data_IF_431763651826
#
_entry.id   IF_431763651826
#
_cell.length_a   1.000
_cell.length_b   1.000
_cell.length_c   1.000
_cell.angle_alpha   90.00
_cell.angle_beta   90.00
_cell.angle_gamma   90.00
#
_symmetry.space_group_name_H-M   'P 1'
#
loop_
_entity.id
_entity.type
_entity.pdbx_description
1 polymer ?
#
# COMPACT_ATOMS: atom_id res chain seq x y z
N UNK A 1 -7.08 -57.17 -15.80
CA UNK A 1 -6.81 -56.49 -14.53
C UNK A 1 -5.58 -55.25 -14.66
N UNK A 2 -4.80 -55.67 -14.94
CA UNK A 2 -3.02 -54.49 -15.02
C UNK A 2 -3.62 -53.41 -15.72
N UNK A 3 -4.67 -53.43 -16.79
CA UNK A 3 -4.66 -51.82 -17.80
C UNK A 3 -5.71 -50.94 -16.43
N UNK A 4 -6.79 -51.23 -15.97
CA UNK A 4 -7.07 -50.53 -15.38
C UNK A 4 -6.35 -49.70 -13.84
N UNK A 5 -5.45 -50.57 -13.54
CA UNK A 5 -4.85 -50.03 -12.24
C UNK A 5 -3.49 -48.91 -13.10
N UNK A 6 -2.93 -49.04 -14.45
CA UNK A 6 -2.53 -48.12 -15.20
C UNK A 6 -3.12 -46.74 -15.39
N UNK A 7 -4.75 -46.71 -15.77
CA UNK A 7 -5.48 -45.42 -15.95
C UNK A 7 -5.56 -44.83 -14.57
N UNK A 8 -5.40 -45.14 -13.72
CA UNK A 8 -5.75 -44.85 -12.07
C UNK A 8 -4.78 -44.25 -11.72
N UNK A 9 -3.52 -44.48 -11.97
CA UNK A 9 -2.43 -43.89 -11.97
C UNK A 9 -2.03 -42.74 -12.19
N UNK A 10 -2.48 -43.09 -13.66
CA UNK A 10 -2.13 -41.68 -14.77
C UNK A 10 -3.69 -40.93 -14.54
N UNK A 11 -4.74 -40.84 -14.00
CA UNK A 11 -5.46 -40.17 -12.97
C UNK A 11 -5.00 -39.39 -12.04
N UNK A 12 -4.32 -40.12 -11.38
CA UNK A 12 -3.79 -39.66 -10.13
C UNK A 12 -2.71 -38.38 -10.20
N UNK A 13 -1.80 -38.81 -11.22
CA UNK A 13 -0.55 -38.11 -11.62
C UNK A 13 -0.83 -37.06 -12.26
N UNK A 14 -1.57 -36.97 -13.27
CA UNK A 14 -2.82 -35.99 -14.09
C UNK A 14 -3.15 -34.77 -12.88
N UNK A 15 -3.80 -35.45 -11.53
CA UNK A 15 -4.58 -34.80 -10.48
C UNK A 15 -2.99 -33.78 -9.75
N UNK A 16 -2.92 -34.92 -9.88
CA UNK A 16 -1.24 -34.09 -8.75
C UNK A 16 -0.76 -32.85 -9.53
N UNK A 17 -0.22 -33.35 -10.69
CA UNK A 17 0.36 -31.96 -11.66
C UNK A 17 -0.48 -30.86 -11.52
N UNK A 18 -1.66 -31.17 -11.96
CA UNK A 18 -2.65 -29.81 -11.53
C UNK A 18 -2.89 -28.99 -10.80
N UNK A 19 -2.05 -29.69 -9.21
CA UNK A 19 -2.57 -29.31 -7.73
C UNK A 19 -1.54 -28.51 -7.60
N UNK A 20 -0.18 -28.84 -8.02
CA UNK A 20 1.43 -28.25 -8.10
C UNK A 20 1.07 -27.35 -8.94
N UNK A 21 0.65 -26.87 -10.30
CA UNK A 21 0.19 -25.50 -11.13
C UNK A 21 -0.50 -24.83 -10.52
N UNK A 22 -1.14 -24.74 -9.35
CA UNK A 22 -1.70 -23.56 -8.65
C UNK A 22 -1.41 -23.18 -7.73
N UNK A 23 -0.19 -23.51 -7.09
CA UNK A 23 0.55 -23.31 -5.89
C UNK A 23 1.37 -21.37 -5.86
N UNK A 24 1.51 -20.87 -7.15
CA UNK A 24 2.29 -20.15 -7.91
C UNK A 24 2.10 -18.61 -8.00
N UNK A 25 0.52 -18.49 -7.21
CA UNK A 25 -0.20 -17.57 -7.34
C UNK A 25 0.48 -15.94 -6.70
N UNK A 26 1.20 -16.52 -5.46
CA UNK A 26 1.91 -15.89 -4.32
C UNK A 26 2.55 -14.27 -5.30
N UNK A 27 2.84 -14.46 -6.06
CA UNK A 27 3.72 -13.26 -6.87
C UNK A 27 2.81 -12.38 -7.64
N UNK A 28 1.73 -12.42 -8.11
CA UNK A 28 0.58 -11.85 -8.90
C UNK A 28 -0.08 -11.15 -7.94
N UNK A 29 0.14 -10.52 -6.59
CA UNK A 29 0.02 -9.86 -5.75
C UNK A 29 0.64 -8.77 -5.00
N UNK A 30 0.20 -7.46 -4.46
CA UNK A 30 0.84 -6.78 -3.64
C UNK A 30 0.34 -6.12 -2.53
N UNK A 31 0.70 -7.40 -1.38
CA UNK A 31 -0.70 -7.39 -0.23
C UNK A 31 -0.30 -6.20 0.73
N UNK A 32 1.35 -5.29 0.89
CA UNK A 32 1.80 -4.95 1.78
C UNK A 32 2.54 -3.54 0.86
N UNK A 33 2.94 -2.65 1.55
CA UNK A 33 3.60 -1.56 1.76
C UNK A 33 5.22 -2.33 1.40
N UNK A 34 5.92 -1.74 0.01
CA UNK A 34 6.49 -2.60 -0.72
C UNK A 34 6.63 -3.68 -1.00
N UNK A 35 5.20 -4.42 -0.86
CA UNK A 35 4.95 -6.02 -1.98
C UNK A 35 5.54 -7.05 -1.31
N UNK A 36 5.07 -8.21 -1.50
CA UNK A 36 5.37 -9.40 -1.27
C UNK A 36 6.34 -9.76 -0.48
N UNK A 37 7.87 -9.04 -0.86
CA UNK A 37 9.02 -9.66 0.10
C UNK A 37 9.45 -8.05 0.84
N UNK A 38 8.82 -7.29 0.80
CA UNK A 38 8.85 -5.56 1.37
C UNK A 38 10.45 -5.06 1.08
N UNK A 39 10.22 -5.06 0.01
CA UNK A 39 11.63 -4.43 -0.58
C UNK A 39 11.17 -3.52 -1.83
N UNK A 40 9.99 -3.40 -2.02
CA UNK A 40 9.36 -2.08 -3.34
C UNK A 40 9.58 -3.21 -4.64
N UNK A 41 10.43 -3.87 -5.31
CA UNK A 41 10.57 -4.58 -6.14
C UNK A 41 9.85 -5.17 -6.84
N UNK A 42 9.39 -5.06 -8.60
CA UNK A 42 8.74 -5.89 -8.96
C UNK A 42 9.25 -6.51 -9.81
N UNK A 43 10.04 -7.66 -9.76
CA UNK A 43 10.53 -8.76 -10.57
C UNK A 43 10.48 -8.72 -11.69
N UNK A 44 8.86 -9.16 -12.09
CA UNK A 44 8.56 -9.63 -13.70
C UNK A 44 7.71 -8.06 -14.30
N UNK A 45 8.03 -7.17 -13.17
CA UNK A 45 7.35 -6.08 -13.63
C UNK A 45 8.21 -5.08 -14.85
N UNK A 46 6.74 -4.77 -15.74
CA UNK A 46 7.45 -4.00 -17.12
C UNK A 46 6.52 -2.99 -17.14
N UNK A 47 6.46 -2.05 -16.48
CA UNK A 47 5.62 -0.87 -16.23
C UNK A 47 6.37 -0.16 -17.48
N UNK A 48 5.41 1.03 -18.62
CA UNK A 48 5.79 2.07 -19.12
C UNK A 48 6.90 2.93 -18.58
N UNK A 49 7.73 3.64 -19.30
CA UNK A 49 8.46 4.73 -18.64
C UNK A 49 8.33 5.91 -19.20
N UNK A 50 7.30 6.20 -20.22
CA UNK A 50 6.77 7.29 -20.67
C UNK A 50 5.70 7.40 -19.87
N UNK A 51 5.22 8.70 -19.02
CA UNK A 51 3.59 8.94 -19.27
C UNK A 51 3.49 10.90 -19.39
N UNK A 52 2.01 10.85 -19.80
CA UNK A 52 1.54 11.64 -19.31
C UNK A 52 -0.01 11.87 -19.37
N UNK A 53 -0.79 13.18 -19.58
CA UNK A 53 -1.98 12.53 -18.62
C UNK A 53 -2.76 12.43 -19.90
N UNK A 54 -2.13 11.98 -21.10
CA UNK A 54 -3.15 11.22 -21.96
C UNK A 54 -2.47 9.74 -22.33
N UNK A 55 -0.91 10.08 -22.43
CA UNK A 55 -0.46 8.30 -22.33
C UNK A 55 -0.27 7.54 -21.30
N UNK A 56 -0.13 6.80 -21.74
CA UNK A 56 -0.26 4.86 -20.30
C UNK A 56 -0.82 5.15 -19.27
N UNK A 57 -2.03 6.02 -19.07
CA UNK A 57 -2.92 5.81 -18.10
C UNK A 57 -4.41 4.87 -18.61
N UNK A 58 -4.30 3.70 -18.09
CA UNK A 58 -5.61 3.33 -18.22
C UNK A 58 -7.00 3.37 -18.06
N UNK A 59 -7.09 4.56 -16.62
CA UNK A 59 -8.10 4.89 -15.71
C UNK A 59 -7.73 5.95 -15.62
N UNK A 60 -8.54 6.98 -14.90
CA UNK A 60 -8.54 8.00 -13.75
C UNK A 60 -10.32 7.52 -13.05
N UNK A 61 -10.17 7.76 -11.82
CA UNK A 61 -11.19 7.60 -11.28
C UNK A 61 -11.49 8.30 -9.66
N UNK A 62 -12.27 9.84 -9.40
CA UNK A 62 -12.07 9.73 -8.34
C UNK A 62 -12.56 9.43 -6.84
N UNK A 63 -11.97 9.10 -6.08
CA UNK A 63 -11.89 8.93 -4.79
C UNK A 63 -11.98 9.72 -3.35
N UNK A 64 -13.37 9.23 -3.08
CA UNK A 64 -13.81 10.33 -1.67
C UNK A 64 -12.49 10.57 -0.60
N UNK A 65 -12.57 11.27 0.00
CA UNK A 65 -11.68 11.83 0.97
C UNK A 65 -10.10 11.84 0.77
N UNK A 66 -9.00 11.44 2.16
CA UNK A 66 -8.36 11.85 2.04
C UNK A 66 -7.26 10.24 2.17
N UNK A 67 -6.16 10.10 1.05
CA UNK A 67 -5.56 9.18 1.86
C UNK A 67 -4.00 9.36 1.72
N UNK A 68 -3.65 8.50 2.76
CA UNK A 68 -1.51 8.32 2.00
C UNK A 68 -1.20 6.85 2.33
N UNK A 69 -2.11 5.73 2.61
CA UNK A 69 -1.48 4.39 2.65
C UNK A 69 -1.33 4.26 1.08
N UNK A 70 -0.25 3.26 0.87
CA UNK A 70 0.27 2.55 -0.11
C UNK A 70 -1.13 1.69 -0.69
N UNK A 71 -1.53 1.77 -1.82
CA UNK A 71 -2.55 0.33 -2.54
C UNK A 71 -2.29 -0.66 -1.78
N UNK A 72 -3.31 -2.14 -1.77
CA UNK A 72 -3.23 -3.13 -2.03
C UNK A 72 -3.36 -3.89 -3.24
N UNK A 73 -2.87 -4.38 -3.98
CA UNK A 73 -3.66 -5.34 -5.35
C UNK A 73 -4.02 -6.64 -4.52
N UNK A 74 -4.91 -7.19 -5.17
CA UNK A 74 -5.14 -8.69 -4.94
C UNK A 74 -5.96 -9.30 -6.17
N UNK A 75 -5.40 -10.34 -7.11
CA UNK A 75 -5.52 -10.63 -8.29
C UNK A 75 -6.07 -9.15 -9.06
N UNK A 76 -7.41 -8.94 -9.56
CA UNK A 76 -7.84 -7.59 -10.22
C UNK A 76 -8.41 -6.85 -9.60
N UNK A 77 -8.33 -6.92 -8.18
CA UNK A 77 -8.92 -5.90 -6.94
C UNK A 77 -7.61 -4.83 -6.77
N UNK A 78 -8.08 -3.30 -6.52
CA UNK A 78 -7.67 -2.81 -5.36
C UNK A 78 -8.15 -2.04 -4.78
N UNK A 79 -7.62 -2.07 -3.49
CA UNK A 79 -7.86 -1.74 -2.07
C UNK A 79 -7.09 -0.12 -2.03
N UNK A 80 -8.28 0.73 -1.29
CA UNK A 80 -7.62 1.81 -0.89
C UNK A 80 -8.18 2.28 0.52
N UNK A 81 -7.35 2.90 1.38
CA UNK A 81 -7.65 3.43 2.19
C UNK A 81 -7.80 4.78 2.40
N UNK A 82 -9.00 5.44 2.55
CA UNK A 82 -8.95 6.54 2.85
C UNK A 82 -10.07 7.30 3.66
N UNK A 83 -9.49 8.52 4.51
CA UNK A 83 -9.87 8.89 5.85
C UNK A 83 -11.30 10.44 4.71
N UNK A 84 -12.75 9.80 4.84
CA UNK A 84 -13.58 10.45 4.39
C UNK A 84 -14.13 11.33 5.26
N UNK A 85 -14.38 12.50 5.33
CA UNK A 85 -14.67 13.86 6.20
C UNK A 85 -16.13 13.44 6.65
N UNK A 86 -16.74 13.20 7.50
CA UNK A 86 -18.19 13.29 8.12
C UNK A 86 -18.80 14.61 7.64
N UNK A 87 -19.96 15.57 6.99
CA UNK A 87 -20.59 16.54 6.57
C UNK A 87 -20.90 16.64 8.63
N UNK A 88 -20.11 18.33 8.79
CA UNK A 88 -19.80 19.29 10.19
C UNK A 88 -21.53 18.84 10.13
N UNK A 89 -21.92 18.20 11.21
CA UNK A 89 -23.30 18.58 12.17
C UNK A 89 -23.07 20.50 12.07
N UNK A 90 -24.21 20.83 11.57
CA UNK A 90 -24.00 22.56 11.66
C UNK A 90 -24.43 23.03 13.03
N UNK A 91 -23.74 23.13 14.04
CA UNK A 91 -23.14 23.36 14.90
C UNK A 91 -23.06 24.87 15.35
N UNK A 92 -24.00 25.64 14.64
CA UNK A 92 -24.41 27.04 14.58
C UNK A 92 -24.90 27.50 15.89
N UNK A 93 -25.06 26.63 16.82
CA UNK A 93 -26.20 27.03 18.21
C UNK A 93 -24.93 26.70 19.01
N UNK A 94 -23.65 26.02 19.22
CA UNK A 94 -22.56 26.41 20.51
C UNK A 94 -21.63 27.42 19.85
N UNK A 95 -22.18 28.38 19.53
CA UNK A 95 -21.17 29.47 19.84
C UNK A 95 -21.04 30.19 21.24
N UNK A 96 -20.35 29.31 22.01
CA UNK A 96 -20.19 29.89 23.10
C UNK A 96 -19.17 29.10 24.48
N UNK A 97 -18.39 29.89 24.74
CA UNK A 97 -17.39 29.19 25.28
C UNK A 97 -16.28 28.26 24.57
N UNK A 98 -15.46 29.25 23.77
CA UNK A 98 -14.05 28.76 23.22
C UNK A 98 -12.78 28.36 24.84
N UNK A 99 -12.34 27.50 24.40
CA UNK A 99 -11.59 26.97 25.90
C UNK A 99 -10.32 27.60 25.42
N UNK A 100 -9.92 28.41 27.14
CA UNK A 100 -8.68 29.95 26.87
C UNK A 100 -7.57 28.84 25.91
N UNK A 101 -6.69 29.61 25.40
CA UNK A 101 -5.76 29.87 24.58
C UNK A 101 -5.07 28.39 25.61
N UNK A 102 -4.63 27.47 25.37
CA UNK A 102 -3.69 26.50 26.16
C UNK A 102 -2.23 27.52 26.29
N UNK A 103 -1.57 27.72 27.24
CA UNK A 103 -0.19 28.30 27.48
C UNK A 103 0.81 27.54 26.76
N UNK A 104 1.01 28.28 25.50
CA UNK A 104 2.35 27.85 24.64
C UNK A 104 3.42 27.09 25.29
N UNK A 105 3.52 26.40 25.85
CA UNK A 105 4.96 25.97 26.74
C UNK A 105 6.11 26.58 25.88
N UNK A 106 6.55 27.13 26.17
CA UNK A 106 7.89 28.04 25.50
C UNK A 106 8.65 26.58 25.46
N UNK A 107 8.84 26.64 24.44
CA UNK A 107 9.83 25.32 23.94
C UNK A 107 11.67 26.17 23.99
N UNK A 108 11.78 25.38 25.21
CA UNK A 108 13.56 26.00 25.58
C UNK A 108 14.57 26.68 25.09
N UNK A 109 14.37 27.70 24.64
CA UNK A 109 15.26 28.67 24.20
C UNK A 109 16.36 27.83 23.76
N UNK A 110 16.78 27.53 22.55
CA UNK A 110 18.22 27.22 21.80
C UNK A 110 19.25 28.29 22.69
N UNK A 111 20.08 27.43 23.84
CA UNK A 111 21.41 28.04 24.50
C UNK A 111 22.07 28.89 23.69
N UNK A 112 21.87 30.37 22.91
CA UNK A 112 22.95 30.71 22.17
C UNK A 112 24.29 30.55 23.25
N UNK A 113 25.22 30.07 22.43
CA UNK A 113 26.51 29.88 22.71
C UNK A 113 27.34 28.47 22.39
N UNK A 114 26.53 27.32 21.89
CA UNK A 114 27.07 26.13 21.58
C UNK A 114 27.58 26.06 20.29
N UNK A 115 28.52 26.80 20.16
CA UNK A 115 29.37 26.79 18.77
C UNK A 115 29.38 25.48 18.32
N UNK A 116 29.10 25.58 16.75
CA UNK A 116 29.56 24.77 15.89
C UNK A 116 31.43 24.45 15.46
N UNK A 117 31.77 23.88 16.90
CA UNK A 117 33.28 23.21 16.27
C UNK A 117 33.36 22.21 15.43
N UNK A 118 34.31 22.30 13.99
CA UNK A 118 34.32 21.56 13.47
C UNK A 118 35.27 20.33 14.01
N UNK A 119 34.99 18.94 13.12
CA UNK A 119 36.00 18.08 12.46
C UNK A 119 35.16 16.85 11.86
N UNK A 120 35.16 17.23 10.85
CA UNK A 120 36.48 16.46 9.99
C UNK A 120 36.55 15.39 9.95
N UNK A 121 36.46 14.31 8.29
CA UNK A 121 36.69 12.90 8.34
C UNK A 121 35.65 12.47 7.06
N UNK A 122 36.33 12.61 6.07
CA UNK A 122 35.84 11.68 4.60
C UNK A 122 34.60 11.62 3.82
#
# INVERSE_FOLDING_TARGET
>A
MHTFLSIKRFALALGLVSAVMHLSHAQTHWPQWRGPVSNGIALEGHPPTTWSEEENIRWKKPIPGKGHASPVLWGKRLFLLTAVAEPAADNSGNSGVGNPPEPQAERPGRRPGQGRGGRGGR
#
